data_IF_429885582439
#
_entry.id   IF_429885582439
#
_cell.length_a   1.000
_cell.length_b   1.000
_cell.length_c   1.000
_cell.angle_alpha   90.00
_cell.angle_beta   90.00
_cell.angle_gamma   90.00
#
_symmetry.space_group_name_H-M   'P 1'
#
loop_
_entity.id
_entity.type
_entity.pdbx_description
1 polymer ?
#
# COMPACT_ATOMS: atom_id res chain seq x y z
N UNK A 1 14.38 -14.20 -11.99
CA UNK A 1 15.26 -15.07 -13.01
C UNK A 1 14.94 -16.40 -12.21
N UNK A 2 15.31 -17.21 -10.74
CA UNK A 2 14.83 -18.08 -9.97
C UNK A 2 13.66 -18.66 -10.09
N UNK A 3 12.87 -17.87 -10.17
CA UNK A 3 10.99 -18.46 -10.04
C UNK A 3 10.97 -18.83 -11.67
N UNK A 4 11.30 -18.03 -12.59
CA UNK A 4 10.76 -18.51 -14.06
C UNK A 4 11.33 -19.88 -14.63
N UNK A 5 12.68 -19.68 -14.08
CA UNK A 5 13.81 -20.90 -13.95
C UNK A 5 13.14 -22.42 -13.54
N UNK A 6 12.47 -21.97 -12.28
CA UNK A 6 12.09 -23.57 -11.40
C UNK A 6 10.45 -23.26 -12.32
N UNK A 7 9.84 -22.34 -12.79
CA UNK A 7 8.67 -22.82 -13.48
C UNK A 7 8.55 -23.38 -14.93
N UNK A 8 9.55 -22.98 -15.54
CA UNK A 8 10.02 -23.76 -16.84
C UNK A 8 11.01 -25.09 -16.65
N UNK A 9 11.60 -25.49 -15.71
CA UNK A 9 11.92 -26.80 -14.96
C UNK A 9 10.83 -27.96 -14.47
N UNK A 10 9.89 -27.15 -14.06
CA UNK A 10 8.60 -27.63 -13.20
C UNK A 10 8.06 -28.40 -14.58
N UNK A 11 7.70 -26.86 -15.81
CA UNK A 11 6.52 -27.35 -16.86
C UNK A 11 6.92 -27.57 -17.90
N UNK A 12 8.02 -27.12 -18.43
CA UNK A 12 8.35 -27.41 -19.87
C UNK A 12 7.97 -26.49 -21.09
N UNK A 13 7.63 -24.99 -20.17
CA UNK A 13 7.38 -23.97 -20.90
C UNK A 13 8.16 -22.94 -20.62
N UNK A 14 8.50 -22.31 -21.84
CA UNK A 14 9.51 -21.02 -21.65
C UNK A 14 8.65 -19.91 -21.21
N UNK A 15 9.54 -19.27 -19.97
CA UNK A 15 9.01 -18.45 -18.96
C UNK A 15 9.98 -16.85 -18.81
N UNK A 16 9.08 -15.99 -18.92
CA UNK A 16 10.05 -14.38 -18.83
C UNK A 16 9.68 -14.18 -17.72
N UNK A 17 10.48 -13.09 -17.48
CA UNK A 17 10.65 -12.52 -15.78
C UNK A 17 10.59 -11.15 -16.79
N UNK A 18 10.12 -9.99 -15.88
CA UNK A 18 10.15 -8.70 -15.99
C UNK A 18 10.73 -8.30 -14.20
N UNK A 19 11.39 -7.54 -14.20
CA UNK A 19 11.15 -7.07 -13.46
C UNK A 19 11.19 -5.27 -13.12
N UNK A 20 10.29 -4.95 -12.45
CA UNK A 20 9.96 -3.31 -12.41
C UNK A 20 10.57 -2.69 -11.96
N UNK A 21 11.09 -2.62 -10.84
CA UNK A 21 12.13 -1.87 -10.09
C UNK A 21 11.71 -0.59 -9.61
N UNK A 22 12.53 0.16 -9.89
CA UNK A 22 12.12 1.81 -9.37
C UNK A 22 11.17 2.91 -10.41
N UNK A 23 10.68 2.37 -11.88
CA UNK A 23 9.68 2.72 -12.30
C UNK A 23 8.78 2.55 -11.63
N UNK A 24 8.40 1.73 -10.15
CA UNK A 24 6.59 1.98 -9.80
C UNK A 24 7.15 3.05 -8.23
N UNK A 25 7.96 3.80 -8.81
CA UNK A 25 8.69 4.93 -7.74
C UNK A 25 8.17 6.18 -8.38
N UNK A 26 7.88 6.18 -9.44
CA UNK A 26 8.07 7.56 -10.43
C UNK A 26 6.49 7.12 -10.98
N UNK A 27 6.52 8.40 -12.01
CA UNK A 27 5.47 9.22 -12.81
C UNK A 27 4.32 10.33 -11.97
N UNK A 28 3.40 10.56 -12.78
CA UNK A 28 1.98 11.41 -12.09
C UNK A 28 1.34 10.85 -11.55
N UNK A 29 1.48 11.41 -10.20
CA UNK A 29 0.25 11.06 -9.36
C UNK A 29 -1.15 10.87 -9.81
N UNK A 30 -1.77 9.56 -9.49
CA UNK A 30 -3.09 9.73 -9.49
C UNK A 30 -4.17 10.46 -9.13
N UNK A 31 -5.37 10.71 -10.13
CA UNK A 31 -6.36 11.56 -9.23
C UNK A 31 -6.85 11.38 -7.52
N UNK A 32 -7.07 10.39 -7.49
CA UNK A 32 -6.94 9.99 -6.43
C UNK A 32 -6.28 10.15 -5.14
N UNK A 33 -4.80 10.10 -5.64
CA UNK A 33 -3.54 10.45 -4.51
C UNK A 33 -3.79 11.82 -4.49
N UNK A 34 -3.55 12.96 -5.33
CA UNK A 34 -3.84 14.21 -5.58
C UNK A 34 -4.73 14.71 -4.18
N UNK A 35 -6.44 13.95 -3.99
CA UNK A 35 -6.91 13.99 -3.61
C UNK A 35 -6.56 13.89 -2.17
N UNK A 36 -5.97 12.67 -2.27
CA UNK A 36 -5.59 12.47 -0.31
C UNK A 36 -4.89 12.82 -0.30
N UNK A 37 -3.63 12.86 -0.55
CA UNK A 37 -2.63 14.01 -0.17
C UNK A 37 -3.39 15.58 0.11
N UNK A 38 -3.90 16.02 -0.53
CA UNK A 38 -4.64 17.30 -0.19
C UNK A 38 -5.40 16.91 1.28
N UNK A 39 -5.65 16.06 1.49
CA UNK A 39 -6.93 15.80 2.47
C UNK A 39 -5.80 15.49 3.53
N UNK A 40 -5.24 14.65 3.50
CA UNK A 40 -3.78 14.71 4.37
C UNK A 40 -2.84 15.91 4.86
N UNK A 41 -2.75 16.71 4.14
CA UNK A 41 -2.16 18.06 4.39
C UNK A 41 -2.58 18.66 5.69
N UNK A 42 -4.11 18.98 4.91
CA UNK A 42 -5.47 19.61 5.65
C UNK A 42 -5.06 19.30 7.11
N UNK A 43 -5.67 17.75 7.60
CA UNK A 43 -5.51 17.19 8.90
C UNK A 43 -4.38 17.02 9.24
N UNK A 44 -3.17 17.71 8.73
CA UNK A 44 -1.84 17.40 9.29
C UNK A 44 -1.75 19.11 9.64
N UNK A 45 -1.74 19.97 9.00
CA UNK A 45 -2.07 21.55 9.78
C UNK A 45 -3.02 21.27 10.58
N UNK A 46 -4.45 20.88 10.43
CA UNK A 46 -5.36 21.03 11.68
C UNK A 46 -4.27 20.44 12.97
N UNK A 47 -4.18 19.16 12.91
CA UNK A 47 -4.01 18.33 13.87
C UNK A 47 -2.57 19.50 14.61
N UNK A 48 -1.44 20.03 14.15
CA UNK A 48 -0.58 20.81 14.46
C UNK A 48 -1.00 22.35 15.44
N UNK A 49 -2.68 22.75 14.81
CA UNK A 49 -2.88 24.22 15.04
C UNK A 49 -3.39 23.63 16.71
N UNK A 50 -4.41 22.24 16.66
CA UNK A 50 -4.88 21.98 17.96
C UNK A 50 -3.74 21.56 19.12
N UNK A 51 -2.27 21.65 18.48
CA UNK A 51 -1.15 21.25 19.17
C UNK A 51 -1.61 19.21 19.93
N UNK A 52 -1.90 18.53 18.98
CA UNK A 52 -2.45 17.32 18.75
C UNK A 52 -1.02 16.47 18.05
N UNK A 53 0.36 16.52 19.07
CA UNK A 53 1.43 16.13 18.47
C UNK A 53 1.33 14.82 18.94
N UNK A 54 2.43 13.86 18.57
CA UNK A 54 2.79 12.45 18.79
C UNK A 54 1.57 11.48 18.08
N UNK A 55 0.58 12.02 17.20
CA UNK A 55 -0.01 11.62 16.01
C UNK A 55 0.02 11.69 14.30
N UNK A 56 -0.60 10.83 13.95
CA UNK A 56 -0.21 10.69 12.69
C UNK A 56 -1.81 10.82 11.44
N UNK A 57 -1.94 11.13 10.47
CA UNK A 57 -3.18 11.42 9.92
C UNK A 57 -3.26 10.22 9.10
N UNK A 58 -4.34 9.55 8.75
CA UNK A 58 -4.51 8.37 8.35
C UNK A 58 -5.95 8.43 7.38
N UNK A 59 -6.43 7.48 7.03
CA UNK A 59 -7.48 7.67 6.38
C UNK A 59 -8.28 6.12 6.69
N UNK A 60 -9.33 5.82 7.28
CA UNK A 60 -9.97 4.73 7.85
C UNK A 60 -11.48 5.30 7.36
N UNK A 61 -12.06 3.89 6.57
CA UNK A 61 -13.36 4.20 6.13
C UNK A 61 -14.00 5.11 5.07
N UNK A 62 -12.82 6.06 4.22
CA UNK A 62 -12.86 7.12 3.39
C UNK A 62 -12.78 8.31 4.70
N UNK A 63 -12.96 8.36 5.44
CA UNK A 63 -12.62 9.45 6.71
C UNK A 63 -10.81 10.15 6.61
N UNK A 64 -10.77 10.94 7.23
CA UNK A 64 -9.97 11.38 7.28
C UNK A 64 -9.70 11.83 8.92
N UNK A 65 -8.72 11.28 9.63
CA UNK A 65 -8.32 11.26 11.06
C UNK A 65 -7.30 11.08 11.88
N UNK A 66 -7.00 11.38 13.09
CA UNK A 66 -5.24 11.40 13.52
C UNK A 66 -5.41 9.91 14.47
N UNK A 67 -4.11 9.26 14.25
CA UNK A 67 -3.85 8.23 14.91
C UNK A 67 -2.95 8.35 16.13
N UNK A 68 -2.70 7.58 17.15
CA UNK A 68 -1.34 7.88 18.11
C UNK A 68 -0.53 7.32 17.16
N UNK A 69 1.22 7.88 17.01
CA UNK A 69 2.10 7.11 16.50
C UNK A 69 2.59 5.67 16.80
N UNK A 70 2.47 5.60 18.52
CA UNK A 70 2.40 3.92 19.24
C UNK A 70 1.49 2.97 18.58
N UNK A 71 0.52 3.54 18.65
CA UNK A 71 -0.77 2.79 17.93
C UNK A 71 -0.21 2.17 16.38
N UNK A 72 -0.15 2.76 15.88
CA UNK A 72 -0.09 2.56 14.01
C UNK A 72 1.60 2.19 13.96
N UNK A 73 2.36 1.61 14.76
CA UNK A 73 3.55 1.31 14.68
C UNK A 73 3.37 -0.29 15.48
N UNK A 74 2.05 -0.26 16.35
CA UNK A 74 2.41 -1.52 17.37
C UNK A 74 1.94 -2.83 16.22
N UNK A 75 1.58 -2.81 15.22
CA UNK A 75 1.45 -4.33 14.42
C UNK A 75 1.88 -4.18 12.96
N UNK A 76 2.31 -5.12 12.42
CA UNK A 76 1.95 -5.15 11.36
C UNK A 76 1.72 -5.36 10.32
N UNK A 77 1.11 -4.17 9.57
CA UNK A 77 0.73 -4.43 8.71
C UNK A 77 0.07 -5.64 7.80
N UNK A 78 -1.12 -6.54 7.61
CA UNK A 78 -1.14 -7.60 6.87
C UNK A 78 -2.08 -7.45 5.95
N UNK A 79 -1.94 -8.07 4.98
CA UNK A 79 -3.34 -8.01 3.76
C UNK A 79 -4.16 -9.03 4.32
N UNK A 80 -5.76 -8.21 4.17
CA UNK A 80 -7.08 -8.70 4.34
C UNK A 80 -7.35 -10.06 3.85
N UNK A 81 -7.43 -11.62 4.73
CA UNK A 81 -7.53 -12.45 4.09
C UNK A 81 -8.61 -12.60 2.93
N UNK A 82 -10.14 -12.04 3.21
CA UNK A 82 -10.65 -11.84 2.06
C UNK A 82 -10.01 -11.56 0.70
N UNK A 83 -8.83 -10.60 0.71
CA UNK A 83 -8.77 -10.29 -0.74
C UNK A 83 -7.79 -11.63 -1.11
N UNK A 84 -6.83 -11.87 -0.09
CA UNK A 84 -6.00 -13.38 -0.60
C UNK A 84 -7.12 -14.69 -1.05
N UNK A 85 -7.94 -14.61 -0.23
CA UNK A 85 -9.19 -15.71 -0.68
C UNK A 85 -9.56 -15.67 -2.60
N UNK A 86 -9.91 -14.56 -2.94
CA UNK A 86 -10.40 -13.83 -4.05
C UNK A 86 -9.50 -13.60 -4.79
N UNK A 87 -8.21 -13.68 -5.22
CA UNK A 87 -7.19 -13.68 -5.94
C UNK A 87 -6.49 -14.94 -5.73
N UNK A 88 -6.75 -16.27 -4.91
CA UNK A 88 -6.60 -17.64 -4.74
C UNK A 88 -8.24 -18.28 -6.05
N UNK A 89 -8.85 -17.85 -6.22
CA UNK A 89 -10.19 -18.15 -6.83
C UNK A 89 -9.84 -18.27 -8.01
N UNK A 90 -9.45 -16.69 -8.92
CA UNK A 90 -9.10 -16.51 -9.92
C UNK A 90 -7.97 -16.79 -10.82
N UNK A 91 -7.18 -16.91 -9.72
CA UNK A 91 -5.54 -16.97 -10.00
C UNK A 91 -4.74 -18.22 -9.59
N UNK A 92 -5.38 -19.48 -8.96
CA UNK A 92 -4.72 -20.75 -8.26
C UNK A 92 -5.46 -21.97 -8.38
#
# INVERSE_FOLDING_TARGET
>A
DAVAQEVERRTGFESRVTVLGHVQRGGTPTPFDRVLCTRFGVGAVEAAHERNFGTMVAMNNGMINTVPLAEATAELKTVHPQIWSAAKTFFA
#
